data_IF_159038628847
#
_entry.id   IF_159038628847
#
_cell.length_a   1.000
_cell.length_b   1.000
_cell.length_c   1.000
_cell.angle_alpha   90.00
_cell.angle_beta   90.00
_cell.angle_gamma   90.00
#
_symmetry.space_group_name_H-M   'P 1'
#
loop_
_entity.id
_entity.type
_entity.pdbx_description
1 polymer ?
#
# COMPACT_ATOMS: atom_id res chain seq x y z
N UNK A 1 -8.89 -53.70 41.75
CA UNK A 1 -7.89 -52.78 41.26
C UNK A 1 -8.71 -51.41 41.55
N UNK A 2 -7.80 -50.53 42.45
CA UNK A 2 -8.99 -48.85 42.34
C UNK A 2 -7.83 -48.09 41.55
N UNK A 3 -7.97 -47.60 40.47
CA UNK A 3 -7.67 -46.52 39.50
C UNK A 3 -7.61 -45.05 40.28
N UNK A 4 -6.97 -44.56 40.71
CA UNK A 4 -6.23 -43.72 41.02
C UNK A 4 -6.91 -42.61 39.92
N UNK A 5 -7.66 -41.54 39.93
CA UNK A 5 -7.73 -40.05 38.73
C UNK A 5 -6.22 -39.50 39.38
N UNK A 6 -5.87 -39.09 37.87
CA UNK A 6 -4.26 -38.49 37.40
C UNK A 6 -5.18 -36.96 38.34
N UNK A 7 -4.35 -36.24 39.21
CA UNK A 7 -5.04 -34.92 38.87
C UNK A 7 -4.59 -34.22 37.73
N UNK A 8 -5.70 -33.14 37.32
CA UNK A 8 -5.47 -32.56 36.58
C UNK A 8 -5.31 -30.84 36.93
N UNK A 9 -3.63 -30.79 36.67
CA UNK A 9 -3.27 -29.84 37.07
C UNK A 9 -3.48 -28.39 36.05
N UNK A 10 -4.43 -27.50 36.83
CA UNK A 10 -4.75 -26.12 36.64
C UNK A 10 -3.46 -25.19 36.82
N UNK A 11 -4.10 -24.38 35.48
CA UNK A 11 -2.92 -22.94 35.43
C UNK A 11 -3.05 -22.20 36.43
N UNK A 12 -2.19 -21.82 36.81
CA UNK A 12 -1.92 -20.76 38.09
C UNK A 12 -2.47 -18.96 37.76
N UNK A 13 -3.20 -18.76 38.17
CA UNK A 13 -3.33 -16.94 38.14
C UNK A 13 -2.06 -16.14 37.53
N UNK A 14 -1.09 -16.18 38.08
CA UNK A 14 0.10 -15.49 38.21
C UNK A 14 0.80 -16.34 37.09
N UNK A 15 0.65 -17.59 36.73
CA UNK A 15 1.43 -18.24 34.87
C UNK A 15 0.73 -17.72 33.91
N UNK A 16 -0.90 -17.38 33.75
CA UNK A 16 -1.55 -16.45 32.98
C UNK A 16 -0.89 -14.96 32.53
N UNK A 17 -1.11 -14.34 33.69
CA UNK A 17 -0.40 -12.66 33.91
C UNK A 17 0.80 -12.91 33.20
N UNK A 18 1.70 -13.78 33.52
CA UNK A 18 2.77 -13.71 33.22
C UNK A 18 2.88 -14.19 31.27
N UNK A 19 2.47 -15.17 31.40
CA UNK A 19 2.18 -15.40 29.64
C UNK A 19 1.38 -14.33 28.93
N UNK A 20 0.61 -13.41 29.51
CA UNK A 20 -0.54 -12.53 28.46
C UNK A 20 0.95 -11.43 28.26
N UNK A 21 1.54 -10.45 29.54
CA UNK A 21 2.32 -9.81 29.39
C UNK A 21 3.43 -10.06 28.28
N UNK A 22 3.86 -11.47 28.51
CA UNK A 22 4.45 -12.32 26.90
C UNK A 22 4.09 -11.65 26.22
N UNK A 23 2.84 -11.62 25.96
CA UNK A 23 2.32 -12.23 24.29
C UNK A 23 1.84 -10.60 23.94
N UNK A 24 1.64 -9.55 25.38
CA UNK A 24 1.68 -8.01 24.96
C UNK A 24 2.88 -7.55 24.59
N UNK A 25 3.95 -7.81 24.94
CA UNK A 25 5.11 -6.87 24.79
C UNK A 25 5.61 -7.76 23.11
N UNK A 26 5.27 -8.92 22.73
CA UNK A 26 5.82 -9.43 21.46
C UNK A 26 5.14 -8.88 20.23
N UNK A 27 3.31 -8.50 20.80
CA UNK A 27 2.57 -8.14 20.36
C UNK A 27 2.49 -6.59 19.67
N UNK A 28 2.79 -5.59 20.87
CA UNK A 28 3.64 -4.35 20.30
C UNK A 28 4.70 -4.59 19.53
N UNK A 29 5.65 -5.29 19.31
CA UNK A 29 6.64 -5.02 18.08
C UNK A 29 6.13 -5.70 16.30
N UNK A 30 5.16 -6.70 16.88
CA UNK A 30 5.07 -7.87 15.65
C UNK A 30 3.70 -6.89 14.70
N UNK A 31 2.50 -6.44 15.40
CA UNK A 31 1.85 -5.59 15.18
C UNK A 31 2.50 -4.70 13.82
N UNK A 32 3.48 -3.65 14.50
CA UNK A 32 3.63 -2.31 13.18
C UNK A 32 4.49 -2.99 12.14
N UNK A 33 5.14 -4.11 12.52
CA UNK A 33 5.91 -4.65 11.15
C UNK A 33 5.07 -5.37 10.46
N UNK A 34 3.65 -6.18 10.51
CA UNK A 34 3.16 -6.75 9.82
C UNK A 34 2.42 -5.72 9.04
N UNK A 35 2.26 -4.72 9.69
CA UNK A 35 1.20 -3.42 8.87
C UNK A 35 2.11 -2.76 7.95
N UNK A 36 3.35 -2.81 8.13
CA UNK A 36 4.26 -2.45 6.68
C UNK A 36 4.32 -3.23 5.19
N UNK A 37 4.70 -4.39 6.41
CA UNK A 37 4.72 -5.81 5.10
C UNK A 37 3.37 -5.63 4.24
N UNK A 38 2.30 -6.13 5.01
CA UNK A 38 1.06 -5.57 4.51
C UNK A 38 0.51 -4.61 3.19
N UNK A 39 1.09 -3.42 3.70
CA UNK A 39 1.16 -1.84 2.83
C UNK A 39 2.30 -2.33 1.33
N UNK A 40 3.12 -2.67 2.31
CA UNK A 40 3.93 -2.99 1.13
C UNK A 40 3.46 -3.87 -0.41
N UNK A 41 3.04 -5.09 0.40
CA UNK A 41 2.41 -5.77 -0.33
C UNK A 41 0.92 -5.10 -1.34
N UNK A 42 0.54 -3.83 -0.93
CA UNK A 42 -0.52 -2.99 -2.06
C UNK A 42 0.38 -2.13 -2.70
N UNK A 43 1.45 -1.48 -2.71
CA UNK A 43 1.95 -0.98 -3.16
C UNK A 43 1.90 -1.15 -4.91
N UNK A 44 2.49 -2.32 -5.29
CA UNK A 44 2.11 -2.68 -6.68
C UNK A 44 1.18 -2.50 -7.38
N UNK A 45 -0.35 -2.37 -6.38
CA UNK A 45 -1.36 -2.25 -7.29
C UNK A 45 -1.19 -0.83 -8.12
N UNK A 46 -0.89 -0.37 -7.22
CA UNK A 46 -1.00 1.42 -7.81
C UNK A 46 0.10 1.99 -8.61
N UNK A 47 1.12 1.28 -8.92
CA UNK A 47 2.04 1.32 -9.65
C UNK A 47 1.96 0.80 -10.77
N UNK A 48 1.64 -0.20 -11.25
CA UNK A 48 0.88 -1.29 -11.94
C UNK A 48 -0.06 -0.58 -13.23
N UNK A 49 -1.40 0.16 -11.66
CA UNK A 49 -2.17 0.43 -12.68
C UNK A 49 -1.56 2.18 -13.25
N UNK A 50 -0.71 2.52 -12.68
CA UNK A 50 0.40 4.04 -13.05
C UNK A 50 0.94 3.77 -14.19
N UNK A 51 1.57 2.66 -14.51
CA UNK A 51 2.18 2.25 -15.39
C UNK A 51 1.21 2.02 -16.84
N UNK A 52 0.07 1.13 -16.40
CA UNK A 52 -0.43 0.60 -17.69
C UNK A 52 -1.37 1.77 -17.99
N UNK A 53 -1.94 2.56 -17.05
CA UNK A 53 -2.81 4.07 -17.25
C UNK A 53 -2.08 5.02 -18.36
N UNK A 54 -0.12 4.89 -18.41
CA UNK A 54 0.28 5.74 -18.47
C UNK A 54 0.77 4.96 -20.34
N UNK A 55 0.83 3.91 -20.40
CA UNK A 55 0.81 3.06 -21.63
C UNK A 55 -0.73 3.67 -22.49
N UNK A 56 -2.20 3.67 -22.11
CA UNK A 56 -3.76 3.61 -22.17
C UNK A 56 -3.16 5.33 -22.73
N UNK A 57 -2.83 6.17 -22.25
CA UNK A 57 -2.97 7.78 -22.65
C UNK A 57 -1.79 8.07 -24.04
N UNK A 58 -0.58 6.92 -23.24
CA UNK A 58 0.30 7.45 -24.92
C UNK A 58 -0.20 6.57 -26.41
N UNK A 59 -1.25 5.36 -25.80
CA UNK A 59 -2.22 4.67 -27.28
C UNK A 59 -2.86 6.23 -27.76
N UNK A 60 -3.99 6.72 -26.79
CA UNK A 60 -5.01 7.66 -27.44
C UNK A 60 -4.42 9.06 -27.85
N UNK A 61 -3.39 9.43 -27.35
CA UNK A 61 -2.27 10.22 -27.99
C UNK A 61 -1.96 9.93 -29.57
N UNK A 62 -1.83 8.55 -29.79
CA UNK A 62 -1.14 8.48 -31.01
C UNK A 62 -2.27 8.58 -31.56
N UNK A 63 -3.35 7.91 -31.64
CA UNK A 63 -4.47 8.40 -32.78
C UNK A 63 -5.41 9.55 -32.05
N UNK A 64 -5.25 10.09 -31.46
CA UNK A 64 -6.27 11.96 -31.17
C UNK A 64 -5.37 12.93 -31.31
N UNK A 65 -3.89 13.26 -31.08
CA UNK A 65 -3.26 13.61 -30.97
C UNK A 65 -3.28 14.59 -29.72
N UNK A 66 -3.89 14.54 -29.06
CA UNK A 66 -4.26 15.52 -27.69
C UNK A 66 -4.23 14.07 -26.49
N UNK A 67 -4.16 14.21 -25.59
CA UNK A 67 -4.63 13.38 -24.28
C UNK A 67 -6.03 14.16 -23.93
N UNK A 68 -6.72 15.11 -23.97
CA UNK A 68 -7.83 15.33 -23.83
C UNK A 68 -9.01 14.53 -24.25
N UNK A 69 -9.60 13.83 -23.40
CA UNK A 69 -10.98 12.99 -23.53
C UNK A 69 -10.39 11.57 -23.30
N UNK A 70 -9.15 11.07 -23.31
CA UNK A 70 -8.57 10.08 -22.42
C UNK A 70 -9.31 9.69 -21.79
N UNK A 71 -9.45 8.22 -21.73
CA UNK A 71 -10.38 7.42 -19.98
C UNK A 71 -9.42 7.02 -19.48
N UNK A 72 -9.43 7.63 -17.68
CA UNK A 72 -8.54 7.71 -16.94
C UNK A 72 -8.79 5.92 -16.38
N UNK A 73 -7.39 5.15 -16.21
CA UNK A 73 -7.39 3.96 -15.45
C UNK A 73 -9.31 3.52 -14.18
N UNK A 74 -9.25 2.90 -14.57
CA UNK A 74 -10.53 2.59 -13.10
C UNK A 74 -9.54 2.35 -12.15
N UNK A 75 -10.55 2.54 -10.60
CA UNK A 75 -9.88 2.28 -9.68
C UNK A 75 -9.59 0.54 -9.31
N UNK A 76 -8.74 0.69 -8.27
CA UNK A 76 -8.50 -0.62 -7.58
C UNK A 76 -9.20 -0.73 -6.44
N UNK A 77 -8.64 -2.06 -5.37
CA UNK A 77 -8.81 -2.19 -4.46
C UNK A 77 -8.89 -1.26 -3.49
N UNK A 78 -7.50 -1.29 -3.33
CA UNK A 78 -6.39 -0.28 -2.41
C UNK A 78 -6.24 1.37 -2.57
N UNK A 79 -6.54 1.54 -4.44
CA UNK A 79 -5.83 2.76 -4.64
C UNK A 79 -7.18 3.25 -5.61
N UNK A 80 -7.26 4.62 -5.32
CA UNK A 80 -8.24 5.22 -6.19
C UNK A 80 -7.68 6.23 -7.49
N UNK A 81 -7.58 5.97 -8.68
CA UNK A 81 -7.40 6.86 -9.83
C UNK A 81 -7.88 7.85 -10.15
N UNK A 82 -7.09 9.06 -10.67
CA UNK A 82 -7.74 10.04 -11.00
C UNK A 82 -6.50 10.53 -12.16
N UNK A 83 -6.90 11.26 -12.92
CA UNK A 83 -6.32 11.88 -14.34
C UNK A 83 -6.79 13.70 -14.65
N UNK A 84 -5.99 13.97 -14.67
CA UNK A 84 -5.73 15.28 -15.23
C UNK A 84 -5.16 15.45 -16.91
N UNK A 85 -5.77 15.84 -17.68
CA UNK A 85 -5.63 15.95 -19.05
C UNK A 85 -5.63 17.21 -19.82
N UNK A 86 -4.47 17.79 -20.64
CA UNK A 86 -4.70 18.88 -21.41
C UNK A 86 -4.38 18.08 -22.87
N UNK A 87 -3.63 19.19 -23.45
CA UNK A 87 -3.88 18.64 -25.03
C UNK A 87 -2.44 18.23 -24.89
N UNK A 88 -1.69 18.77 -24.05
CA UNK A 88 -0.07 17.85 -24.87
C UNK A 88 0.13 17.32 -23.02
N UNK A 89 -0.34 17.18 -22.30
CA UNK A 89 0.41 17.26 -21.10
C UNK A 89 -1.53 15.76 -20.19
N UNK A 90 -0.24 15.03 -19.76
CA UNK A 90 -1.50 14.72 -18.56
C UNK A 90 -0.77 14.05 -17.29
N UNK A 91 -1.30 13.46 -15.90
CA UNK A 91 -1.02 13.07 -15.00
C UNK A 91 -1.79 12.43 -14.35
N UNK A 92 -1.71 11.25 -13.86
CA UNK A 92 -2.10 10.24 -13.36
C UNK A 92 -2.06 9.78 -11.99
N UNK A 93 -2.87 10.08 -11.04
CA UNK A 93 -2.80 10.29 -9.49
C UNK A 93 -3.33 8.53 -8.52
N UNK A 94 -3.00 8.18 -8.12
CA UNK A 94 -2.99 6.88 -7.38
C UNK A 94 -3.12 7.40 -5.81
N UNK A 95 -4.27 7.12 -5.16
CA UNK A 95 -4.69 7.98 -3.79
C UNK A 95 -5.22 6.47 -3.40
N UNK A 96 -4.52 6.51 -2.03
CA UNK A 96 -4.78 5.07 -0.98
C UNK A 96 -5.95 5.79 -0.51
N UNK A 97 -6.39 4.59 -0.22
CA UNK A 97 -8.01 4.38 0.71
C UNK A 97 -7.59 3.33 1.69
N UNK A 98 -8.25 3.36 2.82
CA UNK A 98 -8.22 2.25 3.84
C UNK A 98 -6.94 1.87 4.48
N UNK A 99 -6.48 1.03 4.85
CA UNK A 99 -4.96 0.29 5.27
C UNK A 99 -4.06 1.56 4.17
N UNK A 100 -4.31 1.99 3.10
CA UNK A 100 -3.22 2.82 2.59
C UNK A 100 -3.37 3.99 2.08
N UNK A 101 -4.28 4.70 3.18
CA UNK A 101 -4.64 5.44 3.52
C UNK A 101 -3.13 6.45 3.62
N UNK A 102 -3.13 7.70 3.10
CA UNK A 102 -2.20 8.99 3.02
C UNK A 102 -0.45 8.14 2.04
N UNK A 103 -0.86 7.61 1.47
CA UNK A 103 -0.24 7.07 0.26
C UNK A 103 -0.88 7.29 -1.29
N UNK A 104 0.19 8.65 -1.83
CA UNK A 104 -0.29 8.85 -3.65
C UNK A 104 0.84 8.74 -4.35
N UNK A 105 0.43 8.25 -5.34
CA UNK A 105 1.57 8.11 -6.51
C UNK A 105 1.30 8.68 -7.76
N UNK A 106 1.98 9.47 -8.25
CA UNK A 106 1.70 10.08 -9.69
C UNK A 106 2.40 10.04 -10.92
N UNK A 107 1.82 10.05 -11.33
CA UNK A 107 3.30 9.39 -12.95
C UNK A 107 2.64 10.52 -13.91
N UNK A 108 3.65 10.78 -15.38
CA UNK A 108 2.91 11.99 -16.36
C UNK A 108 3.74 11.72 -17.71
N UNK A 109 3.37 12.29 -18.54
CA UNK A 109 3.43 11.88 -20.03
C UNK A 109 5.50 11.73 -19.88
N UNK A 110 6.20 12.47 -19.09
CA UNK A 110 7.23 12.14 -19.03
C UNK A 110 8.17 11.21 -18.46
N UNK A 111 7.07 10.44 -18.19
CA UNK A 111 7.56 8.89 -16.85
C UNK A 111 8.00 9.66 -15.99
N UNK A 112 7.66 11.08 -15.37
CA UNK A 112 8.12 11.83 -14.30
C UNK A 112 7.41 10.90 -12.93
N UNK A 113 7.78 10.75 -12.39
CA UNK A 113 7.28 9.77 -11.06
C UNK A 113 7.19 10.20 -9.82
N UNK A 114 6.37 11.03 -9.05
CA UNK A 114 6.33 11.29 -7.43
C UNK A 114 5.24 10.09 -6.82
N UNK A 115 5.81 10.30 -5.38
CA UNK A 115 4.74 9.96 -4.37
C UNK A 115 5.13 10.50 -2.94
N UNK A 116 3.58 10.27 -2.51
CA UNK A 116 3.61 11.51 -1.17
C UNK A 116 3.12 10.10 -0.13
N UNK A 117 4.53 9.36 0.90
CA UNK A 117 3.79 8.74 1.97
C UNK A 117 4.13 8.90 3.01
N UNK A 118 3.18 7.96 4.38
CA UNK A 118 3.84 8.01 5.68
C UNK A 118 5.76 7.90 5.68
N UNK A 119 5.76 7.13 5.21
CA UNK A 119 7.43 6.43 5.01
C UNK A 119 8.46 7.69 4.11
N UNK A 120 7.79 8.21 3.38
CA UNK A 120 8.59 9.65 3.19
C UNK A 120 7.98 10.37 1.61
N UNK A 121 8.64 11.21 1.40
CA UNK A 121 7.89 11.94 -0.24
C UNK A 121 9.32 11.27 -1.32
N UNK A 122 9.01 11.41 -2.59
CA UNK A 122 9.98 11.01 -3.55
C UNK A 122 9.21 12.12 -4.59
N UNK A 123 10.03 12.69 -5.41
CA UNK A 123 10.26 14.09 -6.14
C UNK A 123 10.47 13.38 -7.37
N UNK A 124 11.05 12.23 -7.57
CA UNK A 124 11.37 11.79 -8.74
C UNK A 124 11.25 10.43 -8.81
N UNK A 125 10.60 9.89 -8.15
CA UNK A 125 10.41 8.57 -7.74
C UNK A 125 9.15 8.11 -6.80
N UNK A 126 9.11 6.86 -7.42
CA UNK A 126 7.63 5.90 -6.43
C UNK A 126 8.55 5.25 -4.75
N UNK A 127 8.34 6.04 -3.58
CA UNK A 127 9.09 5.08 -2.27
C UNK A 127 7.85 3.71 -1.92
N UNK A 128 8.58 3.06 -2.34
CA UNK A 128 7.73 1.59 -1.51
C UNK A 128 8.58 1.21 -0.44
N UNK A 129 9.00 1.77 0.28
CA UNK A 129 9.82 0.76 1.63
C UNK A 129 10.00 1.94 2.49
N UNK A 130 10.01 2.08 3.81
CA UNK A 130 10.68 3.07 4.69
C UNK A 130 11.84 2.95 4.54
N UNK A 131 12.22 4.42 4.79
CA UNK A 131 13.87 4.33 4.34
C UNK A 131 13.87 4.48 2.80
N UNK A 132 13.35 4.19 1.71
CA UNK A 132 13.75 4.84 0.19
C UNK A 132 13.72 6.13 0.04
N UNK A 133 14.69 6.57 -0.50
CA UNK A 133 15.04 8.05 -1.22
C UNK A 133 15.02 7.93 -2.61
N UNK A 134 14.85 9.20 -3.03
CA UNK A 134 14.97 9.78 -4.54
C UNK A 134 16.17 10.47 -4.51
#
# INVERSE_FOLDING_TARGET
MRVRPAAVAGFTLIEVMIAVAIVAILAAVALPAYQDYVRRGNIPEATAALGQGRIAMEQWFQDNRTYEGAACPGNGQHFGLACATTATTFTITATGAGSMAGFSYTIDQNNGRTSSTPWGNGATCWIARKGDAC
#
